data_IF_845704769394
#
_entry.id   IF_845704769394
#
_cell.length_a   1.000
_cell.length_b   1.000
_cell.length_c   1.000
_cell.angle_alpha   90.00
_cell.angle_beta   90.00
_cell.angle_gamma   90.00
#
_symmetry.space_group_name_H-M   'P 1'
#
loop_
_entity.id
_entity.type
_entity.pdbx_description
1 polymer ?
#
# COMPACT_ATOMS: atom_id res chain seq x y z
N UNK A 1 24.38 11.31 10.91
CA UNK A 1 23.83 12.62 12.10
C UNK A 1 22.40 12.88 11.44
N UNK A 2 21.41 12.48 11.35
CA UNK A 2 20.33 12.83 11.31
C UNK A 2 19.06 11.82 12.38
N UNK A 3 19.26 12.61 13.50
CA UNK A 3 18.16 12.14 14.17
C UNK A 3 17.07 13.62 13.99
N UNK A 4 15.80 13.16 14.01
CA UNK A 4 14.31 14.23 13.93
C UNK A 4 13.83 12.93 14.90
N UNK A 5 14.32 13.51 16.76
CA UNK A 5 13.07 13.05 17.36
C UNK A 5 12.67 14.38 18.28
N UNK A 6 11.18 14.75 17.79
CA UNK A 6 10.25 15.01 18.55
C UNK A 6 9.45 14.74 19.56
N UNK A 7 10.13 15.05 20.41
CA UNK A 7 9.50 14.48 21.89
C UNK A 7 8.43 15.29 22.35
N UNK A 8 7.13 14.95 22.19
CA UNK A 8 6.17 15.85 23.02
C UNK A 8 5.39 14.95 24.40
N UNK A 9 6.05 14.81 25.21
CA UNK A 9 5.28 14.03 25.99
C UNK A 9 3.83 14.84 26.79
N UNK A 10 2.62 14.78 26.74
CA UNK A 10 1.83 15.02 27.40
C UNK A 10 0.71 14.03 27.21
N UNK A 11 0.51 13.02 29.06
CA UNK A 11 -0.47 12.08 29.30
C UNK A 11 -1.76 12.70 29.62
N UNK A 12 -3.00 12.92 28.71
CA UNK A 12 -4.34 12.36 29.69
C UNK A 12 -5.18 11.65 28.25
N UNK A 13 -5.79 10.96 28.58
CA UNK A 13 -6.67 10.37 27.74
C UNK A 13 -7.80 10.51 27.42
N UNK A 14 -8.03 10.50 25.78
CA UNK A 14 -8.95 9.63 25.38
C UNK A 14 -8.68 9.04 23.79
N UNK A 15 -8.21 8.26 23.42
CA UNK A 15 -7.77 7.36 22.46
C UNK A 15 -8.14 7.53 21.02
N UNK A 16 -7.60 8.45 20.19
CA UNK A 16 -6.64 7.84 19.27
C UNK A 16 -5.90 8.84 18.57
N UNK A 17 -4.62 9.01 18.88
CA UNK A 17 -3.97 9.90 18.44
C UNK A 17 -3.64 9.70 16.83
N UNK A 18 -4.19 10.72 15.57
CA UNK A 18 -4.39 10.94 14.29
C UNK A 18 -3.09 11.58 13.92
N UNK A 19 -1.69 10.93 14.51
CA UNK A 19 -0.60 11.63 13.79
C UNK A 19 -0.42 10.22 12.19
N UNK A 20 -0.86 10.65 11.52
CA UNK A 20 -0.51 9.97 10.03
C UNK A 20 1.22 10.43 9.92
N UNK A 21 2.09 9.33 10.46
CA UNK A 21 3.57 9.52 10.13
C UNK A 21 3.27 9.09 8.37
N UNK A 22 4.09 10.67 7.94
CA UNK A 22 4.01 10.70 6.53
C UNK A 22 5.42 9.33 5.60
N UNK A 23 5.58 8.91 6.48
CA UNK A 23 7.08 7.58 6.32
C UNK A 23 6.69 7.34 5.16
N UNK A 24 8.21 7.62 4.15
CA UNK A 24 8.10 7.35 2.48
C UNK A 24 9.50 6.24 2.87
N UNK A 25 9.40 4.64 2.72
CA UNK A 25 10.23 4.06 2.84
C UNK A 25 11.32 4.08 1.57
N UNK A 26 11.16 4.57 0.70
CA UNK A 26 11.52 4.33 -0.51
C UNK A 26 12.75 5.35 -0.31
N UNK A 27 12.73 6.48 0.60
CA UNK A 27 13.42 7.99 0.28
C UNK A 27 14.93 6.84 1.36
N UNK A 28 14.82 6.29 2.09
CA UNK A 28 16.39 5.65 2.26
C UNK A 28 17.32 5.16 1.71
N UNK A 29 16.68 4.69 0.76
CA UNK A 29 17.33 4.08 -0.62
C UNK A 29 17.36 5.11 -1.86
N UNK A 30 17.12 6.09 -1.58
CA UNK A 30 17.41 7.58 -2.58
C UNK A 30 16.26 7.82 -3.90
N UNK A 31 15.07 7.00 -3.32
CA UNK A 31 13.82 7.26 -4.20
C UNK A 31 12.89 8.09 -3.73
N UNK A 32 12.54 9.27 -4.57
CA UNK A 32 11.42 9.97 -4.32
C UNK A 32 9.67 9.31 -3.87
N UNK A 33 8.63 9.62 -2.81
CA UNK A 33 7.61 9.24 -2.77
C UNK A 33 6.55 9.36 -3.46
N UNK A 34 5.83 8.71 -3.95
CA UNK A 34 5.00 8.36 -5.31
C UNK A 34 3.86 9.49 -4.51
N UNK A 35 3.04 10.30 -5.50
CA UNK A 35 1.98 11.24 -4.95
C UNK A 35 0.89 10.80 -5.50
N UNK A 36 0.79 9.60 -6.46
CA UNK A 36 -0.27 8.64 -6.55
C UNK A 36 -0.10 7.71 -6.01
N UNK A 37 -0.86 6.71 -5.66
CA UNK A 37 -0.99 5.53 -5.32
C UNK A 37 -1.30 3.94 -6.44
N UNK A 38 -0.45 4.81 -7.21
CA UNK A 38 -1.00 3.47 -8.84
C UNK A 38 0.79 2.83 -8.32
N UNK A 39 0.02 1.47 -8.16
CA UNK A 39 1.50 0.89 -8.24
C UNK A 39 1.66 -0.18 -9.38
N UNK A 40 2.48 -0.09 -10.07
CA UNK A 40 3.25 -0.72 -11.03
C UNK A 40 4.29 -2.02 -10.63
N UNK A 41 4.67 -2.13 -9.54
CA UNK A 41 5.62 -3.07 -9.50
C UNK A 41 5.55 -3.64 -7.82
N UNK A 42 5.78 -4.43 -7.42
CA UNK A 42 6.08 -4.90 -5.74
C UNK A 42 7.24 -5.58 -5.68
N UNK A 43 7.85 -5.69 -4.88
CA UNK A 43 9.47 -6.45 -3.88
C UNK A 43 9.65 -6.46 -2.71
N UNK A 44 10.61 -6.83 -2.52
CA UNK A 44 10.63 -6.93 -1.13
C UNK A 44 10.97 -5.71 -0.22
N UNK A 45 11.11 -4.69 -0.83
CA UNK A 45 11.28 -3.68 0.14
C UNK A 45 9.85 -2.92 -0.20
N UNK A 46 8.99 -2.78 -0.87
CA UNK A 46 7.69 -2.60 -0.99
C UNK A 46 6.90 -2.22 -2.52
N UNK A 47 5.78 -1.35 -2.58
CA UNK A 47 5.12 -1.41 -3.64
C UNK A 47 5.69 -0.39 -4.18
N UNK A 48 5.95 0.11 -5.63
CA UNK A 48 6.64 1.03 -6.84
C UNK A 48 5.69 1.58 -7.58
N UNK A 49 5.96 2.67 -8.10
CA UNK A 49 5.49 3.71 -8.67
C UNK A 49 5.85 4.39 -9.51
N UNK A 50 5.66 4.78 -10.79
CA UNK A 50 6.77 6.04 -11.29
C UNK A 50 5.66 7.49 -11.70
N UNK A 51 6.29 8.76 -11.48
CA UNK A 51 6.06 9.72 -11.87
C UNK A 51 7.30 10.27 -12.20
N UNK A 52 7.01 11.27 -13.50
CA UNK A 52 7.84 12.61 -14.09
C UNK A 52 8.96 11.32 -14.98
N UNK A 53 9.27 10.38 -14.86
CA UNK A 53 10.46 9.49 -15.83
C UNK A 53 10.75 9.12 -14.50
N UNK A 54 10.79 8.77 -13.11
CA UNK A 54 11.29 8.49 -12.33
C UNK A 54 10.54 7.70 -11.30
N UNK A 55 11.24 6.05 -10.44
CA UNK A 55 10.88 5.31 -9.69
C UNK A 55 10.35 6.03 -8.50
N UNK A 56 9.27 5.66 -7.62
CA UNK A 56 9.09 6.40 -6.61
C UNK A 56 8.42 5.44 -6.02
N UNK A 57 8.43 5.07 -4.41
CA UNK A 57 7.90 4.36 -3.30
C UNK A 57 6.86 4.70 -2.90
N UNK A 58 5.94 4.04 -3.08
CA UNK A 58 4.50 4.27 -2.79
C UNK A 58 3.84 4.18 -1.65
N UNK A 59 3.94 5.15 -0.59
CA UNK A 59 3.58 5.38 0.87
C UNK A 59 2.06 4.79 1.38
N UNK A 60 2.65 3.58 1.72
CA UNK A 60 1.22 2.43 2.09
C UNK A 60 -0.05 2.99 3.21
N UNK A 61 0.21 3.76 4.01
CA UNK A 61 -0.24 4.29 5.06
C UNK A 61 -1.28 5.33 4.30
N UNK A 62 -0.85 6.25 3.05
CA UNK A 62 -1.14 7.16 2.74
C UNK A 62 -2.32 6.52 1.44
N UNK A 63 -1.55 5.48 1.10
CA UNK A 63 -2.31 4.89 -0.11
C UNK A 63 -3.20 3.48 0.92
N UNK A 64 -3.15 3.25 1.53
CA UNK A 64 -4.15 2.32 2.29
C UNK A 64 -3.52 1.11 2.11
N UNK A 65 -2.36 0.72 1.13
CA UNK A 65 -1.12 -0.17 0.60
C UNK A 65 -1.09 -1.90 1.78
N UNK A 66 -2.24 -2.29 2.20
CA UNK A 66 -1.93 -3.38 3.53
C UNK A 66 -1.13 -4.78 3.16
N UNK A 67 -0.15 -4.99 3.72
CA UNK A 67 0.25 -5.93 3.17
C UNK A 67 -0.42 -7.70 4.09
N UNK A 68 -1.44 -7.80 3.90
CA UNK A 68 -2.08 -9.13 4.22
C UNK A 68 -1.73 -9.96 3.44
N UNK A 69 -2.74 -11.32 3.50
CA UNK A 69 -2.27 -12.81 3.20
C UNK A 69 -2.90 -12.28 1.82
N UNK A 70 -3.30 -11.68 0.88
CA UNK A 70 -3.93 -10.88 -0.19
C UNK A 70 -3.38 -10.34 -1.15
N UNK A 71 -2.56 -11.20 -2.43
CA UNK A 71 -1.86 -10.40 -2.90
C UNK A 71 -2.32 -9.16 -3.76
N UNK A 72 -3.64 -8.85 -3.74
CA UNK A 72 -3.66 -8.01 -4.86
C UNK A 72 -3.59 -6.48 -4.06
N UNK A 73 -3.47 -6.48 -2.43
CA UNK A 73 -3.55 -5.55 -1.61
C UNK A 73 -2.13 -5.08 -1.61
N UNK A 74 -1.45 -5.43 -2.23
CA UNK A 74 0.13 -4.87 -2.23
C UNK A 74 -0.20 -3.85 -3.64
N UNK A 75 -1.11 -4.61 -4.42
CA UNK A 75 -1.16 -3.10 -5.55
C UNK A 75 -1.99 -1.97 -5.48
N UNK A 76 -2.86 -2.16 -3.95
CA UNK A 76 -3.45 -1.38 -3.47
C UNK A 76 -5.44 -1.61 -3.97
N UNK A 77 -5.51 -3.04 -4.47
CA UNK A 77 -6.72 -3.30 -4.62
C UNK A 77 -7.11 -4.06 -3.20
N UNK A 78 -8.33 -4.08 -3.18
CA UNK A 78 -9.10 -5.17 -1.70
C UNK A 78 -9.03 -6.45 -2.31
N UNK A 79 -9.62 -7.70 -1.49
CA UNK A 79 -9.92 -8.93 -1.40
C UNK A 79 -11.35 -9.07 -2.23
N UNK A 80 -11.85 -10.04 -3.05
CA UNK A 80 -12.84 -10.14 -3.47
C UNK A 80 -13.32 -11.22 -2.15
N UNK A 81 -14.66 -10.82 -1.69
CA UNK A 81 -15.75 -11.69 -0.79
C UNK A 81 -16.09 -12.54 -1.43
N UNK A 82 -15.70 -12.69 -2.49
CA UNK A 82 -16.60 -14.19 -3.67
C UNK A 82 -15.05 -14.70 -4.53
N UNK A 83 -15.43 -16.08 -5.11
CA UNK A 83 -14.59 -16.37 -5.92
C UNK A 83 -14.87 -16.53 -7.63
N UNK A 84 -15.85 -15.64 -8.18
CA UNK A 84 -15.86 -15.66 -9.54
C UNK A 84 -15.26 -14.44 -10.20
N UNK A 85 -14.27 -15.65 -10.97
CA UNK A 85 -12.74 -15.03 -12.00
C UNK A 85 -13.39 -13.98 -12.95
N UNK A 86 -13.42 -12.95 -13.34
CA UNK A 86 -13.30 -11.64 -14.29
C UNK A 86 -12.09 -12.10 -15.37
N UNK A 87 -11.16 -11.46 -14.44
CA UNK A 87 -9.49 -11.75 -15.23
C UNK A 87 -8.90 -12.39 -14.28
N UNK A 88 -8.02 -13.17 -15.37
CA UNK A 88 -6.53 -13.50 -15.16
C UNK A 88 -5.10 -13.06 -15.84
N UNK A 89 -4.31 -12.74 -15.43
CA UNK A 89 -3.04 -11.81 -15.60
C UNK A 89 -2.03 -12.52 -14.80
N UNK A 90 -0.75 -12.51 -15.23
CA UNK A 90 0.31 -12.72 -14.48
C UNK A 90 1.22 -12.31 -12.59
N UNK A 91 -0.43 -11.48 -12.46
CA UNK A 91 -0.04 -11.22 -11.13
C UNK A 91 -0.86 -12.16 -10.16
N UNK A 92 -2.23 -12.51 -11.01
CA UNK A 92 -2.98 -13.59 -10.35
C UNK A 92 -4.85 -13.33 -10.72
N UNK A 93 -5.70 -14.19 -9.96
CA UNK A 93 -6.48 -13.99 -10.09
C UNK A 93 -7.89 -12.95 -10.04
N UNK A 94 -8.46 -11.60 -11.30
CA UNK A 94 -9.50 -10.90 -10.03
C UNK A 94 -10.44 -11.31 -10.71
N UNK A 95 -11.47 -10.42 -9.65
CA UNK A 95 -12.67 -10.21 -9.72
C UNK A 95 -13.33 -8.60 -9.62
N UNK A 96 -14.68 -8.42 -9.63
CA UNK A 96 -14.92 -7.11 -9.72
C UNK A 96 -15.90 -7.05 -8.90
N UNK A 97 -15.91 -6.24 -7.69
CA UNK A 97 -16.91 -6.31 -6.43
C UNK A 97 -17.50 -4.71 -6.22
N UNK A 98 -18.47 -4.66 -6.01
CA UNK A 98 -19.38 -2.77 -5.73
C UNK A 98 -18.06 -1.91 -7.06
N UNK A 99 -17.93 -2.21 -7.66
CA UNK A 99 -17.33 -1.55 -8.78
C UNK A 99 -15.92 -1.16 -8.60
N UNK A 100 -15.45 -1.82 -7.93
CA UNK A 100 -14.01 -1.57 -7.90
C UNK A 100 -13.42 -3.23 -7.80
N UNK A 101 -11.80 -3.54 -8.91
CA UNK A 101 -11.40 -4.48 -9.28
C UNK A 101 -10.97 -5.18 -7.55
N UNK A 102 -10.44 -6.12 -7.35
CA UNK A 102 -10.57 -7.07 -6.68
C UNK A 102 -9.68 -8.15 -6.91
N UNK A 103 -8.51 -8.42 -5.99
CA UNK A 103 -7.63 -9.85 -6.19
C UNK A 103 -8.26 -10.73 -5.29
N UNK A 104 -8.58 -12.63 -5.69
CA UNK A 104 -9.32 -13.38 -5.57
C UNK A 104 -7.91 -13.71 -5.31
N UNK A 105 -7.75 -14.33 -3.81
CA UNK A 105 -7.36 -15.41 -2.59
C UNK A 105 -7.51 -16.76 -3.00
N UNK A 106 -6.46 -17.77 -3.20
CA UNK A 106 -7.13 -19.38 -2.71
C UNK A 106 -7.43 -19.58 -1.49
N UNK A 107 -6.92 -18.96 -0.90
CA UNK A 107 -7.19 -18.78 1.25
C UNK A 107 -8.48 -18.54 1.56
N UNK A 108 -9.08 -17.62 0.79
CA UNK A 108 -10.51 -17.35 0.57
C UNK A 108 -11.67 -17.86 -0.17
N UNK A 109 -11.15 -19.13 -0.71
CA UNK A 109 -11.53 -19.60 -2.34
C UNK A 109 -10.73 -20.74 -2.55
#
# INVERSE_FOLDING_TARGET
>A
NCFHYDNNNNNNNNNNNKYIFKYCWSETYGYPCCTSCHVITVDELGSWGAEHGEWCGIPSQHCQVQYNNCWSNYYGYPCCHHCDVFLTDDLGKWGAENGEWCGIDKNNC
#
